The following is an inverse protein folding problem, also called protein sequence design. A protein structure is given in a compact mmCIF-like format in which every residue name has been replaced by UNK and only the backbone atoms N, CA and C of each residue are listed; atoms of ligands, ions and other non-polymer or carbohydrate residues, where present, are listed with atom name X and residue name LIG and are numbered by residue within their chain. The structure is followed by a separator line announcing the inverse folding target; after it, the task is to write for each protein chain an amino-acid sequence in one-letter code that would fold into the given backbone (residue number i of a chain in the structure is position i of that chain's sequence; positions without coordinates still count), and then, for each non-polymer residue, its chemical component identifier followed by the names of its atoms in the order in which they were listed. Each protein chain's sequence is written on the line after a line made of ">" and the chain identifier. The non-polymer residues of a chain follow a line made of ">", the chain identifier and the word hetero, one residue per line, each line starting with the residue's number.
data_IF_210516614582
#
_entry.id   IF_210516614582
#
_cell.length_a   1.000
_cell.length_b   1.000
_cell.length_c   1.000
_cell.angle_alpha   90.00
_cell.angle_beta   90.00
_cell.angle_gamma   90.00
#
_symmetry.space_group_name_H-M   'P 1'
#
loop_
_entity.id
_entity.type
_entity.pdbx_description
1 polymer ?
#
# COMPACT_ATOMS: atom_id res chain seq x y z
N UNK A 1 33.64 64.38 -8.00
CA UNK A 1 33.11 64.11 -7.16
C UNK A 1 32.60 62.77 -7.88
N UNK A 2 33.01 61.69 -7.42
CA UNK A 2 32.64 60.37 -7.83
C UNK A 2 31.78 59.15 -6.81
N UNK A 3 29.85 59.85 -7.41
CA UNK A 3 29.37 59.16 -6.09
C UNK A 3 29.42 57.35 -6.68
N UNK A 4 30.09 56.84 -6.09
CA UNK A 4 30.11 55.35 -5.94
C UNK A 4 28.82 54.71 -5.09
N UNK A 5 27.88 54.96 -6.06
CA UNK A 5 26.18 53.95 -5.80
C UNK A 5 27.11 52.78 -4.63
N UNK A 6 26.55 52.35 -4.02
CA UNK A 6 26.76 51.00 -3.55
C UNK A 6 25.51 50.35 -4.01
N UNK A 7 25.93 49.18 -5.25
CA UNK A 7 25.49 48.32 -5.41
C UNK A 7 24.95 47.41 -4.51
N UNK A 8 23.56 47.62 -3.55
CA UNK A 8 23.19 46.81 -2.72
C UNK A 8 23.13 45.48 -3.36
N UNK A 9 23.83 44.40 -3.39
CA UNK A 9 23.47 43.25 -3.60
C UNK A 9 22.75 42.42 -2.96
N UNK A 10 21.93 42.47 -2.86
CA UNK A 10 20.79 41.72 -2.22
C UNK A 10 21.07 40.44 -2.63
N UNK A 11 21.23 39.91 -2.45
CA UNK A 11 21.55 38.09 -3.02
C UNK A 11 20.39 37.77 -2.35
N UNK A 12 19.65 37.60 -3.18
CA UNK A 12 18.48 37.06 -2.96
C UNK A 12 18.51 35.50 -2.95
N UNK A 13 18.18 34.72 -1.83
CA UNK A 13 19.02 33.23 -1.02
C UNK A 13 17.06 32.81 -1.53
N UNK A 14 16.91 32.26 -2.67
CA UNK A 14 16.06 31.91 -3.03
C UNK A 14 15.98 30.43 -2.24
N UNK A 15 15.98 30.20 -0.72
CA UNK A 15 15.69 29.33 -0.63
C UNK A 15 14.81 28.64 -1.03
N UNK A 16 15.09 27.44 -2.20
CA UNK A 16 14.67 26.02 -2.83
C UNK A 16 13.99 25.61 -1.56
N UNK A 17 12.94 25.38 -0.90
CA UNK A 17 12.48 24.63 -0.03
C UNK A 17 12.09 23.22 -0.61
N UNK A 18 12.81 22.64 -0.91
CA UNK A 18 12.74 21.01 -1.83
C UNK A 18 11.16 20.43 -0.90
N UNK A 19 10.66 20.96 -1.20
CA UNK A 19 8.43 20.33 -0.90
C UNK A 19 9.09 18.91 -1.19
N UNK A 20 9.41 17.95 0.46
CA UNK A 20 9.37 16.18 0.01
C UNK A 20 7.86 16.10 0.54
N UNK A 21 7.40 16.18 -0.67
CA UNK A 21 5.61 15.31 -0.68
C UNK A 21 6.56 13.98 -0.77
N UNK A 22 6.10 13.97 0.71
CA UNK A 22 6.03 12.38 1.42
C UNK A 22 4.64 11.35 0.49
N UNK A 23 5.27 10.70 -0.41
CA UNK A 23 3.87 10.11 -0.75
C UNK A 23 2.64 9.29 0.29
N UNK A 24 2.16 9.41 0.19
CA UNK A 24 1.23 8.94 1.42
C UNK A 24 1.37 7.30 1.60
N UNK A 25 1.79 6.76 2.74
CA UNK A 25 2.36 5.14 2.98
C UNK A 25 1.08 4.50 2.53
N UNK A 26 -0.11 4.77 1.91
CA UNK A 26 -1.28 4.10 1.32
C UNK A 26 -1.08 3.36 -0.27
N UNK A 27 -0.14 4.47 -0.84
CA UNK A 27 0.28 3.80 -2.11
C UNK A 27 0.94 2.22 -2.29
N UNK A 28 1.56 1.92 -1.51
CA UNK A 28 2.21 0.68 -1.72
C UNK A 28 1.54 -0.52 -1.26
N UNK A 29 0.41 -0.58 -0.83
CA UNK A 29 -0.74 -1.46 -0.84
C UNK A 29 -1.56 -1.75 -1.91
N UNK A 30 -1.79 -0.76 -3.16
CA UNK A 30 -2.10 -1.64 -4.30
C UNK A 30 -1.03 -2.00 -5.30
N UNK A 31 0.28 -2.01 -5.11
CA UNK A 31 1.52 -2.17 -5.74
C UNK A 31 1.55 -3.49 -5.66
N UNK A 32 1.91 -3.86 -3.96
CA UNK A 32 2.47 -4.83 -3.30
C UNK A 32 1.00 -6.14 -3.49
N UNK A 33 -0.12 -5.82 -3.74
CA UNK A 33 -1.08 -6.64 -4.23
C UNK A 33 -1.17 -6.92 -5.69
N UNK A 34 -1.07 -6.25 -6.37
CA UNK A 34 -0.56 -6.14 -7.84
C UNK A 34 0.32 -7.56 -8.25
N UNK A 35 1.25 -7.53 -7.41
CA UNK A 35 2.46 -8.24 -7.65
C UNK A 35 2.53 -9.45 -6.83
N UNK A 36 1.74 -9.54 -5.68
CA UNK A 36 1.91 -10.27 -5.15
C UNK A 36 0.48 -11.50 -4.74
N UNK A 37 -0.40 -10.80 -4.53
CA UNK A 37 -1.43 -11.30 -4.10
C UNK A 37 -2.74 -11.74 -5.40
N UNK A 38 -2.98 -10.82 -6.15
CA UNK A 38 -4.00 -10.49 -7.47
C UNK A 38 -3.59 -11.93 -8.16
N UNK A 39 -2.54 -12.69 -7.93
CA UNK A 39 -2.70 -14.00 -8.85
C UNK A 39 -3.37 -15.04 -8.61
N UNK A 40 -3.66 -14.87 -7.15
CA UNK A 40 -4.64 -16.10 -6.42
C UNK A 40 -5.74 -15.09 -6.39
N UNK A 41 -5.96 -14.04 -5.78
CA UNK A 41 -6.94 -13.39 -5.01
C UNK A 41 -7.69 -12.72 -6.01
N UNK A 42 -7.18 -12.35 -7.22
CA UNK A 42 -8.06 -11.61 -8.51
C UNK A 42 -7.43 -9.94 -8.30
N UNK A 43 -7.50 -9.37 -9.44
CA UNK A 43 -7.27 -8.22 -9.55
C UNK A 43 -8.35 -6.96 -8.68
N UNK A 44 -9.11 -7.38 -8.39
CA UNK A 44 -10.53 -7.04 -7.55
C UNK A 44 -10.63 -7.74 -6.07
N UNK A 45 -9.82 -8.96 -5.71
CA UNK A 45 -10.19 -9.26 -4.40
C UNK A 45 -11.65 -10.41 -4.59
N UNK A 46 -11.53 -10.78 -6.07
CA UNK A 46 -12.94 -11.59 -6.05
C UNK A 46 -12.91 -13.25 -5.89
N UNK A 47 -11.59 -13.57 -5.67
CA UNK A 47 -11.15 -14.79 -5.97
C UNK A 47 -11.44 -15.90 -7.16
N UNK A 48 -11.40 -14.82 -8.17
CA UNK A 48 -12.34 -15.44 -9.59
C UNK A 48 -11.10 -15.82 -10.79
N UNK A 49 -9.71 -16.00 -10.27
CA UNK A 49 -8.63 -16.53 -10.97
C UNK A 49 -8.79 -17.61 -11.09
N UNK A 50 -8.19 -18.13 -12.30
CA UNK A 50 -8.10 -20.05 -11.84
C UNK A 50 -7.62 -20.59 -10.91
N UNK A 51 -6.72 -20.56 -10.58
CA UNK A 51 -6.16 -21.28 -8.79
C UNK A 51 -7.13 -20.53 -7.58
N UNK A 52 -7.73 -19.22 -7.82
CA UNK A 52 -8.75 -18.36 -6.49
C UNK A 52 -9.79 -19.68 -6.93
N UNK A 53 -10.85 -20.00 -7.89
CA UNK A 53 -11.63 -21.29 -8.32
C UNK A 53 -11.52 -22.28 -7.87
N UNK A 54 -10.06 -23.04 -7.96
CA UNK A 54 -9.74 -24.26 -7.69
C UNK A 54 -9.40 -24.26 -6.23
N UNK A 55 -8.76 -23.45 -5.44
CA UNK A 55 -8.61 -23.36 -3.87
C UNK A 55 -10.14 -22.93 -3.34
N UNK A 56 -10.83 -22.08 -3.68
CA UNK A 56 -12.11 -21.67 -3.32
C UNK A 56 -11.59 -20.74 -2.30
N UNK A 57 -11.48 -19.41 -2.95
CA UNK A 57 -10.99 -18.37 -2.22
C UNK A 57 -12.37 -17.58 -2.27
N UNK A 58 -12.55 -17.29 -0.80
CA UNK A 58 -13.50 -15.85 -0.86
C UNK A 58 -13.18 -14.93 -1.07
N UNK A 59 -14.31 -14.14 -2.02
CA UNK A 59 -14.17 -12.53 -2.46
C UNK A 59 -13.69 -11.74 -0.99
N UNK A 60 -13.34 -11.15 -0.87
CA UNK A 60 -13.15 -9.56 0.32
C UNK A 60 -14.44 -9.36 0.33
N UNK A 61 -14.84 -8.96 -0.15
CA UNK A 61 -16.59 -8.22 0.16
C UNK A 61 -17.17 -9.59 0.92
N UNK A 62 -17.18 -10.62 0.97
CA UNK A 62 -17.76 -11.60 1.88
C UNK A 62 -17.84 -11.15 3.47
N UNK A 63 -18.99 -11.11 3.78
CA UNK A 63 -19.38 -10.57 5.16
C UNK A 63 -18.28 -11.77 5.94
N UNK A 64 -18.02 -12.84 5.95
CA UNK A 64 -16.69 -13.54 6.85
C UNK A 64 -15.83 -12.88 6.54
N UNK A 65 -15.08 -12.62 5.56
CA UNK A 65 -13.88 -11.97 5.39
C UNK A 65 -13.82 -10.21 6.32
N UNK A 66 -15.26 -9.80 5.94
CA UNK A 66 -15.56 -8.66 6.36
C UNK A 66 -15.42 -8.43 8.11
N UNK A 67 -16.33 -9.18 8.48
CA UNK A 67 -16.19 -9.40 10.06
C UNK A 67 -14.68 -9.42 10.91
N UNK A 68 -13.48 -9.86 9.66
CA UNK A 68 -12.60 -10.39 10.63
C UNK A 68 -12.30 -8.69 11.22
N UNK A 69 -11.52 -8.91 12.35
CA UNK A 69 -10.61 -7.35 12.64
C UNK A 69 -9.17 -7.12 11.40
N UNK A 70 -8.92 -6.59 11.71
CA UNK A 70 -7.53 -6.04 11.19
C UNK A 70 -6.10 -6.99 11.31
N UNK A 71 -6.16 -7.08 12.90
CA UNK A 71 -5.33 -7.64 13.17
C UNK A 71 -5.60 -9.19 12.63
N UNK A 72 -6.57 -9.80 12.68
CA UNK A 72 -6.46 -11.20 12.07
C UNK A 72 -6.22 -10.91 10.47
N UNK A 73 -6.35 -10.44 9.88
CA UNK A 73 -6.52 -10.14 8.39
C UNK A 73 -4.53 -9.69 8.22
N UNK A 74 -3.97 -9.13 9.50
CA UNK A 74 -3.01 -8.97 9.59
C UNK A 74 -2.38 -10.14 9.49
N UNK A 75 -2.74 -10.81 10.56
CA UNK A 75 -2.43 -12.88 10.75
C UNK A 75 -2.12 -13.44 9.51
N UNK A 76 -3.39 -13.30 8.73
CA UNK A 76 -3.53 -14.37 7.84
C UNK A 76 -2.33 -13.93 6.58
N UNK A 77 -2.05 -12.54 6.72
CA UNK A 77 -1.15 -12.11 5.57
C UNK A 77 0.49 -12.37 5.73
N UNK A 78 0.83 -12.16 7.51
CA UNK A 78 2.17 -12.06 7.93
C UNK A 78 2.53 -14.01 8.08
N UNK A 79 1.81 -14.68 8.74
CA UNK A 79 1.60 -15.88 9.09
C UNK A 79 1.37 -17.14 8.00
N UNK A 80 0.59 -17.17 7.01
CA UNK A 80 -0.05 -17.64 5.83
C UNK A 80 -1.13 -18.42 6.87
N UNK A 81 -1.15 -19.39 5.79
CA UNK A 81 -2.10 -20.42 6.00
C UNK A 81 -2.51 -21.54 4.82
N UNK A 82 -2.70 -22.48 5.14
CA UNK A 82 -2.72 -23.91 3.73
C UNK A 82 -1.36 -23.35 2.95
N UNK A 83 -2.45 -22.85 1.62
CA UNK A 83 -1.51 -22.70 0.34
C UNK A 83 -1.52 -21.39 0.56
N UNK A 84 -2.18 -20.41 1.11
CA UNK A 84 -1.18 -19.04 0.91
C UNK A 84 0.05 -19.21 1.79
N UNK A 85 1.21 -17.92 0.86
CA UNK A 85 2.47 -18.23 1.82
C UNK A 85 2.52 -17.35 3.23
N UNK A 86 3.37 -16.85 3.60
CA UNK A 86 3.57 -15.96 5.28
C UNK A 86 4.29 -15.11 4.43
N UNK A 87 4.07 -13.90 4.70
CA UNK A 87 4.57 -12.78 4.17
C UNK A 87 5.55 -11.81 5.18
N UNK A 88 5.28 -12.39 6.67
CA UNK A 88 6.25 -11.27 7.71
C UNK A 88 7.55 -11.36 7.40
N UNK A 89 8.45 -12.21 6.80
CA UNK A 89 9.75 -12.19 6.05
C UNK A 89 10.07 -11.72 4.44
N UNK A 90 9.13 -11.10 4.13
CA UNK A 90 9.21 -10.52 2.67
C UNK A 90 8.89 -8.92 2.60
N UNK A 91 7.74 -8.63 3.54
CA UNK A 91 7.18 -7.60 3.39
C UNK A 91 7.20 -6.58 5.06
N UNK A 92 7.47 -5.63 4.83
CA UNK A 92 7.53 -4.84 6.46
C UNK A 92 6.22 -4.82 7.09
N UNK A 93 6.19 -4.95 8.66
CA UNK A 93 4.86 -4.70 8.88
C UNK A 93 3.96 -3.52 8.50
N UNK A 94 4.26 -2.49 8.34
CA UNK A 94 3.87 -1.45 7.48
C UNK A 94 3.36 -1.55 6.17
N UNK A 95 3.99 -2.35 5.02
CA UNK A 95 3.31 -2.69 3.82
C UNK A 95 1.83 -3.91 4.39
N UNK A 96 2.20 -5.08 5.12
CA UNK A 96 1.25 -5.61 5.62
C UNK A 96 0.06 -4.44 6.14
N UNK A 97 -0.02 -3.75 6.71
CA UNK A 97 -0.92 -2.50 7.43
C UNK A 97 -1.47 -1.92 5.91
N UNK A 98 -0.77 -1.80 4.93
CA UNK A 98 -1.43 -0.85 3.62
C UNK A 98 -2.04 -2.11 3.00
N UNK A 99 -1.83 -3.21 3.10
CA UNK A 99 -2.92 -4.40 2.49
C UNK A 99 -3.70 -4.80 2.93
N UNK A 100 -3.83 -4.66 4.03
CA UNK A 100 -5.29 -4.76 4.92
C UNK A 100 -5.79 -3.52 4.93
N UNK A 101 -5.43 -2.65 4.81
CA UNK A 101 -6.54 -1.36 4.18
C UNK A 101 -6.61 -1.49 2.64
N UNK A 102 -5.52 -1.73 1.71
CA UNK A 102 -6.42 -2.06 0.71
C UNK A 102 -7.20 -3.36 0.49
N UNK A 103 -7.48 -4.30 1.16
CA UNK A 103 -8.27 -5.46 1.12
C UNK A 103 -9.95 -4.43 1.14
N UNK A 104 -9.47 -4.10 2.34
CA UNK A 104 -10.79 -3.62 3.04
C UNK A 104 -11.32 -2.48 1.77
N UNK A 105 -10.77 -1.92 0.88
CA UNK A 105 -11.37 -0.72 0.10
C UNK A 105 -11.64 -1.63 -1.37
N UNK A 106 -11.14 -3.09 -1.54
CA UNK A 106 -11.72 -4.07 -2.22
C UNK A 106 -12.90 -4.82 -2.11
N UNK A 107 -13.09 -5.34 -0.63
CA UNK A 107 -14.08 -5.53 -0.23
C UNK A 107 -15.59 -4.48 -0.20
N UNK A 108 -15.22 -3.22 -0.67
CA UNK A 108 -16.37 -2.33 -0.93
C UNK A 108 -17.18 -1.89 -1.88
N UNK A 109 -16.16 -2.88 -3.04
CA UNK A 109 -16.65 -2.92 -4.68
C UNK A 109 -17.59 -3.73 -4.98
#
# INVERSE_FOLDING_TARGET
>A
MKIFGRLNRSVLMIVASSLLIAAPAFGQGASVYKSRCAGCHGAEGKGDTGIGKSMHLRSFASPDVQKQSDAELTSWIADGKGAMPAYKDKLSGAQIKDLVGYIRELGKK
#
